data_IF_900113566624
#
_entry.id   IF_900113566624
#
_cell.length_a   1.000
_cell.length_b   1.000
_cell.length_c   1.000
_cell.angle_alpha   90.00
_cell.angle_beta   90.00
_cell.angle_gamma   90.00
#
_symmetry.space_group_name_H-M   'P 1'
#
loop_
_entity.id
_entity.type
_entity.pdbx_description
1 polymer ?
#
# COMPACT_ATOMS: atom_id res chain seq x y z
N UNK A 1 -28.13 5.56 35.06
CA UNK A 1 -27.68 6.41 33.96
C UNK A 1 -28.81 7.35 33.58
N UNK A 2 -28.04 8.86 33.42
CA UNK A 2 -29.17 10.35 33.08
C UNK A 2 -28.76 9.88 32.28
N UNK A 3 -29.62 10.95 31.12
CA UNK A 3 -29.43 10.88 29.70
C UNK A 3 -28.81 11.41 29.17
N UNK A 4 -27.57 12.29 29.97
CA UNK A 4 -26.33 13.22 29.95
C UNK A 4 -25.27 12.19 30.38
N UNK A 5 -25.22 10.72 31.03
CA UNK A 5 -24.36 9.79 30.97
C UNK A 5 -24.30 8.44 29.81
N UNK A 6 -25.89 8.71 29.15
CA UNK A 6 -25.79 7.81 27.95
C UNK A 6 -25.16 8.56 26.46
N UNK A 7 -25.14 9.70 26.63
CA UNK A 7 -24.62 10.61 25.68
C UNK A 7 -23.26 10.65 25.59
N UNK A 8 -22.22 10.26 26.52
CA UNK A 8 -21.06 9.94 26.87
C UNK A 8 -20.60 8.97 26.08
N UNK A 9 -19.36 9.44 25.12
CA UNK A 9 -18.48 8.16 24.10
C UNK A 9 -17.76 7.57 25.06
N UNK A 10 -17.54 7.91 26.07
CA UNK A 10 -16.48 7.34 27.23
C UNK A 10 -17.42 6.50 27.91
N UNK A 11 -17.10 5.26 28.15
CA UNK A 11 -18.08 4.45 29.17
C UNK A 11 -17.91 4.86 30.84
N UNK A 12 -18.65 4.74 31.36
CA UNK A 12 -19.22 5.46 33.08
C UNK A 12 -18.47 4.83 34.16
N UNK A 13 -17.77 3.51 33.82
CA UNK A 13 -17.05 3.09 34.73
C UNK A 13 -16.19 1.82 34.27
N UNK A 14 -15.22 1.75 35.03
CA UNK A 14 -14.45 0.51 34.64
C UNK A 14 -15.52 -1.06 34.63
N UNK A 15 -16.51 -0.99 35.77
CA UNK A 15 -17.43 -1.89 35.99
C UNK A 15 -18.25 -2.55 34.39
N UNK A 16 -18.50 -1.53 33.86
CA UNK A 16 -19.16 -1.49 32.45
C UNK A 16 -18.59 -2.35 31.74
N UNK A 17 -17.50 -2.85 31.52
CA UNK A 17 -17.04 -4.05 30.79
C UNK A 17 -17.18 -5.28 31.27
N UNK A 18 -18.03 -5.52 32.56
CA UNK A 18 -18.72 -6.80 33.29
C UNK A 18 -20.25 -6.91 32.37
N UNK A 19 -20.49 -5.52 32.10
CA UNK A 19 -21.92 -5.42 31.79
C UNK A 19 -22.38 -5.51 30.29
N UNK A 20 -20.81 -5.78 29.50
CA UNK A 20 -21.07 -5.93 28.39
C UNK A 20 -21.20 -7.30 27.72
N UNK A 21 -21.69 -7.95 26.80
CA UNK A 21 -21.19 -9.30 26.26
C UNK A 21 -19.95 -9.59 26.13
N UNK A 22 -19.56 -11.06 26.39
CA UNK A 22 -17.90 -11.31 26.49
C UNK A 22 -17.49 -11.42 24.96
N UNK A 23 -18.66 -11.27 23.81
CA UNK A 23 -18.12 -11.48 22.73
C UNK A 23 -18.89 -10.59 21.73
N UNK A 24 -18.26 -9.93 21.10
CA UNK A 24 -18.95 -8.96 19.40
C UNK A 24 -18.70 -9.43 18.13
N UNK A 25 -19.65 -9.07 17.60
CA UNK A 25 -19.13 -9.53 15.83
C UNK A 25 -18.62 -8.16 15.55
N UNK A 26 -17.31 -8.42 14.83
CA UNK A 26 -16.15 -7.26 14.30
C UNK A 26 -16.00 -8.27 12.85
N UNK A 27 -15.78 -7.28 11.92
CA UNK A 27 -15.58 -7.58 10.55
C UNK A 27 -13.68 -7.52 10.53
N UNK A 28 -13.12 -8.21 10.19
CA UNK A 28 -12.13 -8.23 9.43
C UNK A 28 -11.47 -7.66 8.05
N UNK A 29 -10.84 -6.55 8.45
CA UNK A 29 -10.88 -6.02 7.17
C UNK A 29 -9.79 -6.55 5.69
N UNK A 30 -9.31 -7.28 6.82
CA UNK A 30 -7.80 -7.67 5.90
C UNK A 30 -8.64 -9.52 5.43
N UNK A 31 -9.10 -10.61 6.58
CA UNK A 31 -9.93 -11.66 5.60
C UNK A 31 -10.81 -11.35 5.49
N UNK A 32 -11.90 -10.45 5.24
CA UNK A 32 -13.25 -10.12 4.87
C UNK A 32 -14.39 -10.32 5.09
N UNK A 33 -14.02 -11.46 6.55
CA UNK A 33 -14.87 -12.24 7.42
C UNK A 33 -15.71 -11.69 8.40
N UNK A 34 -16.32 -11.47 8.87
CA UNK A 34 -17.03 -11.70 10.03
C UNK A 34 -16.41 -12.70 11.47
N UNK A 35 -16.31 -11.79 12.31
CA UNK A 35 -15.46 -13.13 13.78
C UNK A 35 -15.86 -12.25 15.04
N UNK A 36 -16.33 -13.78 15.78
CA UNK A 36 -16.20 -13.19 17.06
C UNK A 36 -15.08 -12.62 17.57
N UNK A 37 -15.43 -11.58 18.49
CA UNK A 37 -13.81 -10.53 18.79
C UNK A 37 -14.82 -10.78 20.89
N UNK A 38 -13.50 -10.87 21.66
CA UNK A 38 -13.59 -11.01 23.05
C UNK A 38 -13.46 -8.82 23.60
N UNK A 39 -14.56 -8.75 24.07
CA UNK A 39 -14.56 -7.78 24.37
C UNK A 39 -13.16 -7.09 25.44
N UNK A 40 -12.79 -7.84 26.01
CA UNK A 40 -11.85 -7.48 27.50
C UNK A 40 -10.11 -7.76 25.80
N UNK A 41 -10.59 -8.00 25.13
CA UNK A 41 -9.13 -7.74 23.83
C UNK A 41 -9.08 -6.59 22.92
N UNK A 42 -10.41 -5.57 22.92
CA UNK A 42 -10.56 -4.31 22.59
C UNK A 42 -9.92 -2.92 23.14
N UNK A 43 -8.92 -2.54 22.15
CA UNK A 43 -8.47 -1.35 22.77
C UNK A 43 -8.12 -0.42 21.34
N UNK A 44 -7.62 0.96 22.33
CA UNK A 44 -7.72 1.69 20.79
C UNK A 44 -6.72 1.51 19.71
N UNK A 45 -6.54 1.80 18.71
CA UNK A 45 -5.46 1.83 17.27
C UNK A 45 -4.63 2.11 17.68
N UNK A 46 -3.36 1.72 17.53
CA UNK A 46 -2.09 2.23 18.03
C UNK A 46 -1.52 2.24 16.68
N UNK A 47 -1.64 4.20 16.22
CA UNK A 47 -1.25 4.30 14.94
C UNK A 47 0.39 4.73 14.84
N UNK A 48 0.48 4.20 13.42
CA UNK A 48 2.63 5.03 13.54
C UNK A 48 2.52 5.75 12.37
N UNK A 49 2.37 6.91 13.11
CA UNK A 49 2.37 8.07 12.31
C UNK A 49 4.26 8.23 11.85
N UNK A 50 5.30 7.55 12.30
CA UNK A 50 6.35 7.91 11.32
C UNK A 50 6.21 6.65 9.84
N UNK A 51 5.43 6.25 10.10
CA UNK A 51 5.42 4.75 9.06
C UNK A 51 5.69 6.24 7.73
N UNK A 52 4.59 7.24 7.69
CA UNK A 52 4.83 7.60 6.31
C UNK A 52 6.52 8.55 6.33
N UNK A 53 7.16 9.11 7.01
CA UNK A 53 8.83 9.56 7.04
C UNK A 53 9.43 8.95 6.55
N UNK A 54 9.93 7.04 6.87
CA UNK A 54 10.33 6.48 6.71
C UNK A 54 10.17 6.05 5.36
N UNK A 55 9.86 6.41 4.61
CA UNK A 55 9.33 5.66 3.38
C UNK A 55 10.37 6.88 2.02
N UNK A 56 11.24 6.11 1.56
CA UNK A 56 11.64 6.68 0.41
C UNK A 56 11.02 6.83 -0.94
N UNK A 57 10.76 8.15 -1.07
CA UNK A 57 10.02 8.26 -2.92
C UNK A 57 11.29 9.50 -3.41
N UNK A 58 11.35 9.05 -4.60
CA UNK A 58 12.26 9.62 -5.74
C UNK A 58 11.34 11.35 -5.98
N UNK A 59 12.23 12.50 -5.81
CA UNK A 59 11.57 14.36 -5.61
C UNK A 59 11.02 14.58 -4.59
N UNK A 60 12.40 14.33 -3.42
CA UNK A 60 12.70 14.98 -2.15
C UNK A 60 11.30 15.97 -1.72
N UNK A 61 10.38 15.34 -0.28
CA UNK A 61 9.99 16.46 0.10
C UNK A 61 8.13 16.88 -0.12
N UNK A 62 8.39 17.60 -1.07
CA UNK A 62 7.01 18.40 -2.01
C UNK A 62 6.02 16.74 -2.55
N UNK A 63 6.53 16.41 -2.97
CA UNK A 63 5.35 15.31 -3.22
C UNK A 63 4.72 14.92 -1.88
N UNK A 64 5.77 14.21 -0.75
CA UNK A 64 5.21 13.96 0.74
C UNK A 64 4.52 15.12 1.04
N UNK A 65 5.07 16.52 1.31
CA UNK A 65 4.22 17.36 1.67
C UNK A 65 2.63 17.78 1.25
N UNK A 66 2.50 17.78 -0.50
CA UNK A 66 1.48 17.31 -1.28
C UNK A 66 0.53 16.58 -0.66
N UNK A 67 0.79 15.40 -0.38
CA UNK A 67 0.19 13.91 -0.49
C UNK A 67 -0.47 14.56 1.31
N UNK A 68 0.26 15.02 2.05
CA UNK A 68 -0.22 14.80 3.68
C UNK A 68 -0.82 15.71 3.81
N UNK A 69 -0.70 17.10 2.80
CA UNK A 69 -1.44 18.45 3.06
C UNK A 69 -3.30 18.01 2.44
N UNK A 70 -2.55 17.21 1.22
CA UNK A 70 -4.02 16.21 0.65
C UNK A 70 -4.96 15.41 1.79
N UNK A 71 -4.45 14.28 2.35
CA UNK A 71 -4.58 13.84 3.30
C UNK A 71 -5.31 14.74 4.49
N UNK A 72 -4.98 15.62 5.14
CA UNK A 72 -4.85 16.11 5.90
C UNK A 72 -6.11 17.52 6.03
N UNK A 73 -6.39 17.35 4.73
CA UNK A 73 -7.75 18.33 3.97
C UNK A 73 -9.12 17.36 4.17
N UNK A 74 -8.81 16.65 3.82
CA UNK A 74 -9.88 15.44 3.42
C UNK A 74 -10.15 14.72 4.60
N UNK A 75 -9.50 14.80 5.95
CA UNK A 75 -10.10 14.55 7.04
C UNK A 75 -10.43 15.78 7.73
N UNK A 76 -10.37 17.04 7.53
CA UNK A 76 -10.88 17.70 8.56
C UNK A 76 -11.90 19.04 7.10
N UNK A 77 -12.86 18.63 6.85
CA UNK A 77 -13.15 19.37 5.62
C UNK A 77 -13.69 20.44 5.85
N UNK A 78 -13.13 21.33 5.47
CA UNK A 78 -13.34 23.25 5.51
C UNK A 78 -13.86 23.29 4.29
N UNK A 79 -15.37 23.94 4.43
CA UNK A 79 -15.31 24.28 2.65
C UNK A 79 -15.34 23.86 1.87
N UNK A 80 -15.66 22.42 1.43
CA UNK A 80 -15.36 22.15 -0.17
C UNK A 80 -15.31 23.68 -1.03
N UNK A 81 -14.24 23.45 -2.35
CA UNK A 81 -14.13 24.58 -3.28
C UNK A 81 -15.41 24.26 -4.74
N UNK A 82 -16.23 23.50 -4.26
CA UNK A 82 -17.00 22.73 -5.39
C UNK A 82 -18.40 23.49 -5.40
N UNK A 83 -18.85 24.06 -6.41
CA UNK A 83 -20.21 24.60 -6.47
C UNK A 83 -21.31 23.73 -6.59
N UNK A 84 -21.32 22.33 -6.21
CA UNK A 84 -22.46 21.34 -6.58
C UNK A 84 -21.76 20.64 -5.45
N UNK A 85 -23.02 20.08 -4.14
CA UNK A 85 -22.77 19.40 -2.79
C UNK A 85 -23.11 18.43 -4.34
N UNK A 86 -22.18 17.34 -3.04
CA UNK A 86 -21.89 15.74 -3.63
C UNK A 86 -20.91 15.57 -4.64
N UNK A 87 -20.42 16.15 -5.47
CA UNK A 87 -19.22 16.15 -5.85
C UNK A 87 -17.99 16.25 -6.10
N UNK A 88 -16.79 16.04 -6.03
CA UNK A 88 -15.80 16.46 -5.99
C UNK A 88 -14.82 16.24 -4.55
N UNK A 89 -15.64 15.61 -3.28
CA UNK A 89 -14.94 15.33 -2.12
C UNK A 89 -14.10 14.44 -2.00
N UNK A 90 -13.86 13.46 -3.40
CA UNK A 90 -13.59 11.65 -3.11
C UNK A 90 -11.69 12.07 -3.66
N UNK A 91 -10.61 11.81 -2.14
CA UNK A 91 -9.37 12.11 -2.84
C UNK A 91 -8.68 10.75 -3.63
N UNK A 92 -8.31 10.80 -4.77
CA UNK A 92 -7.80 9.78 -5.53
C UNK A 92 -6.16 10.05 -5.87
N UNK A 93 -5.70 8.90 -5.47
CA UNK A 93 -3.92 8.76 -5.41
C UNK A 93 -3.98 7.97 -6.78
N UNK A 94 -3.04 8.17 -7.86
CA UNK A 94 -2.49 6.82 -8.50
C UNK A 94 -1.03 6.60 -8.20
N UNK A 95 -0.56 5.65 -7.66
CA UNK A 95 0.56 4.84 -8.01
C UNK A 95 1.74 4.05 -8.77
N UNK A 96 2.05 4.50 -9.78
CA UNK A 96 2.45 3.83 -10.71
C UNK A 96 4.26 3.59 -10.90
N UNK A 97 4.37 2.55 -11.13
CA UNK A 97 5.79 2.48 -11.61
C UNK A 97 6.03 1.00 -11.48
N UNK A 98 7.61 0.14 -11.44
CA UNK A 98 7.55 -1.04 -11.71
C UNK A 98 7.76 -1.71 -10.21
N UNK A 99 7.54 -2.86 -10.28
CA UNK A 99 7.06 -3.90 -8.74
C UNK A 99 8.13 -3.77 -7.81
N UNK A 100 8.23 -3.62 -6.24
CA UNK A 100 8.73 -4.01 -5.13
C UNK A 100 9.02 -2.20 -4.87
N UNK A 101 9.02 -1.50 -5.86
CA UNK A 101 8.75 0.18 -5.77
C UNK A 101 8.77 1.16 -4.47
N UNK A 102 7.72 0.36 -3.04
CA UNK A 102 7.43 0.88 -2.53
C UNK A 102 5.60 1.06 -2.60
N UNK A 103 4.58 1.19 -3.37
CA UNK A 103 3.59 1.40 -3.82
C UNK A 103 2.95 1.26 -2.67
N UNK A 104 2.85 -0.20 -2.56
CA UNK A 104 1.73 -0.97 -1.36
C UNK A 104 2.14 0.02 0.06
N UNK A 105 3.21 -0.54 0.30
CA UNK A 105 3.73 0.52 1.72
C UNK A 105 3.52 1.86 1.53
N UNK A 106 3.68 2.59 0.65
CA UNK A 106 3.07 4.27 0.50
C UNK A 106 1.95 4.25 0.93
N UNK A 107 0.52 3.44 0.36
CA UNK A 107 -0.91 3.30 0.86
C UNK A 107 -1.24 2.98 2.35
N UNK A 108 -0.37 2.16 2.79
CA UNK A 108 -0.26 1.87 4.12
C UNK A 108 0.06 3.02 5.03
N UNK A 109 1.18 3.46 4.73
CA UNK A 109 1.51 4.90 5.22
C UNK A 109 0.64 5.78 5.36
N UNK A 110 -0.01 6.00 4.27
CA UNK A 110 -1.22 7.20 4.08
C UNK A 110 -2.17 6.87 5.16
N UNK A 111 -2.90 5.72 5.63
CA UNK A 111 -3.60 5.18 6.10
C UNK A 111 -3.21 5.26 7.36
N UNK A 112 -2.60 5.32 7.71
CA UNK A 112 -1.46 5.63 8.98
C UNK A 112 -1.43 6.75 9.04
N UNK A 113 -1.07 7.71 8.56
CA UNK A 113 -1.34 8.86 9.24
C UNK A 113 -2.90 10.03 8.61
N UNK A 114 -3.15 9.24 7.82
CA UNK A 114 -4.84 9.70 7.95
C UNK A 114 -5.74 8.80 9.29
N UNK A 115 -5.16 8.26 10.09
CA UNK A 115 -5.56 7.49 11.30
C UNK A 115 -7.13 6.68 10.53
N UNK A 116 -7.28 6.24 9.77
CA UNK A 116 -8.04 5.93 9.24
C UNK A 116 -7.88 4.25 8.42
N UNK A 117 -8.31 2.89 8.78
CA UNK A 117 -8.42 1.78 8.08
C UNK A 117 -8.02 1.85 6.89
N UNK A 118 -7.10 0.69 6.57
CA UNK A 118 -7.25 0.44 5.21
C UNK A 118 -8.01 -0.95 4.80
N UNK A 119 -8.96 -0.62 3.31
CA UNK A 119 -9.41 -1.61 2.82
C UNK A 119 -8.61 -2.58 1.54
N UNK A 120 -8.54 -3.19 1.82
CA UNK A 120 -7.73 -3.72 0.38
C UNK A 120 -8.63 -4.63 -0.39
N UNK A 121 -8.52 -4.09 -1.67
CA UNK A 121 -9.34 -4.64 -3.01
C UNK A 121 -8.44 -5.48 -3.38
N UNK A 122 -8.46 -6.69 -3.99
CA UNK A 122 -7.80 -7.17 -4.49
C UNK A 122 -7.02 -9.14 -3.88
N UNK A 123 -7.22 -8.82 -2.59
CA UNK A 123 -7.12 -10.29 -1.71
C UNK A 123 -8.57 -10.59 -0.70
N UNK A 124 -8.45 -11.87 -0.47
CA UNK A 124 -7.46 -13.10 -0.43
C UNK A 124 -8.56 -13.86 -1.40
N UNK A 125 -9.44 -13.40 -2.58
CA UNK A 125 -10.27 -14.26 -3.28
C UNK A 125 -10.06 -13.51 -4.90
N UNK A 126 -9.30 -12.17 -5.31
CA UNK A 126 -9.82 -11.73 -6.53
C UNK A 126 -8.69 -10.73 -6.93
N UNK A 127 -7.88 -11.08 -7.47
CA UNK A 127 -7.00 -9.98 -8.02
C UNK A 127 -7.82 -9.22 -9.26
N UNK A 128 -7.58 -7.84 -9.99
CA UNK A 128 -8.41 -7.10 -10.61
C UNK A 128 -8.89 -7.94 -12.03
N UNK A 129 -7.55 -8.78 -12.46
CA UNK A 129 -8.21 -9.76 -13.34
C UNK A 129 -8.87 -10.73 -13.09
N UNK A 130 -9.36 -11.16 -11.79
CA UNK A 130 -10.57 -12.28 -12.03
C UNK A 130 -11.50 -11.37 -11.10
N UNK A 131 -11.72 -10.79 -10.98
CA UNK A 131 -13.13 -9.95 -10.95
C UNK A 131 -14.02 -9.88 -11.91
N UNK A 132 -15.19 -11.00 -11.69
CA UNK A 132 -15.75 -11.60 -12.88
C UNK A 132 -15.69 -11.28 -14.52
N UNK A 133 -15.79 -11.95 -15.16
CA UNK A 133 -15.64 -11.74 -16.65
C UNK A 133 -16.57 -11.41 -17.20
N UNK A 134 -17.70 -11.07 -16.25
CA UNK A 134 -18.90 -9.91 -16.58
C UNK A 134 -18.65 -8.75 -15.75
N UNK A 135 -18.86 -7.23 -16.40
CA UNK A 135 -19.15 -6.16 -16.17
C UNK A 135 -20.08 -5.54 -14.68
N UNK A 136 -20.90 -6.30 -14.72
CA UNK A 136 -22.22 -5.99 -14.04
C UNK A 136 -21.57 -6.65 -12.42
N UNK A 137 -21.12 -7.76 -12.41
CA UNK A 137 -20.57 -8.11 -11.21
C UNK A 137 -19.52 -7.51 -10.64
N UNK A 138 -18.59 -6.86 -11.57
CA UNK A 138 -17.61 -6.26 -11.08
C UNK A 138 -18.14 -4.82 -10.53
N UNK A 139 -18.71 -4.02 -11.15
CA UNK A 139 -19.70 -2.73 -10.55
C UNK A 139 -20.44 -2.98 -9.37
N UNK A 140 -21.41 -4.48 -9.39
CA UNK A 140 -22.01 -4.16 -7.85
C UNK A 140 -20.86 -4.62 -6.60
N UNK A 141 -19.95 -5.41 -7.33
CA UNK A 141 -18.75 -5.33 -6.08
C UNK A 141 -17.91 -4.33 -6.01
N UNK A 142 -17.65 -3.01 -6.83
CA UNK A 142 -16.70 -2.04 -6.59
C UNK A 142 -17.87 -1.22 -6.15
N UNK A 143 -19.07 -0.73 -6.46
CA UNK A 143 -20.09 0.10 -5.26
C UNK A 143 -20.02 -0.66 -3.93
N UNK A 144 -20.07 -1.45 -3.81
CA UNK A 144 -20.43 -2.32 -2.30
C UNK A 144 -19.21 -1.88 -1.55
N UNK A 145 -17.77 -2.28 -1.97
CA UNK A 145 -16.89 -1.91 -1.48
C UNK A 145 -16.49 -0.20 -1.33
N UNK A 146 -16.79 0.80 -2.50
CA UNK A 146 -16.77 1.72 -2.02
C UNK A 146 -17.89 2.58 -1.04
N UNK A 147 -18.75 1.75 -1.11
CA UNK A 147 -19.95 2.53 -0.26
C UNK A 147 -19.80 1.39 1.15
N UNK A 148 -19.09 0.58 1.77
CA UNK A 148 -18.48 0.18 2.67
C UNK A 148 -17.33 1.16 2.98
N UNK A 149 -16.49 1.51 2.00
CA UNK A 149 -15.55 2.37 2.12
C UNK A 149 -15.96 4.05 2.83
N UNK A 150 -16.89 4.37 2.49
CA UNK A 150 -17.24 5.74 3.14
C UNK A 150 -18.23 5.05 4.43
N UNK A 151 -18.70 3.77 4.81
CA UNK A 151 -19.39 3.84 6.35
C UNK A 151 -18.22 3.70 6.90
N UNK A 152 -17.27 3.37 6.90
CA UNK A 152 -16.36 3.03 7.73
C UNK A 152 -15.47 3.90 8.03
N UNK A 153 -15.42 4.98 6.84
CA UNK A 153 -14.55 5.83 7.00
C UNK A 153 -13.31 5.55 6.75
N UNK A 154 -12.76 4.65 6.31
CA UNK A 154 -11.75 3.79 5.53
C UNK A 154 -10.98 4.32 4.14
N UNK A 155 -9.28 4.05 4.36
CA UNK A 155 -9.20 4.39 2.85
C UNK A 155 -8.74 2.95 2.35
N UNK A 156 -9.68 3.60 0.82
CA UNK A 156 -9.83 1.80 -0.01
C UNK A 156 -8.62 1.79 -0.77
N UNK A 157 -7.81 1.09 -0.93
CA UNK A 157 -6.78 0.58 -1.86
C UNK A 157 -7.24 -0.59 -3.34
N UNK A 158 -7.16 -0.30 -4.33
CA UNK A 158 -7.18 -0.92 -5.64
C UNK A 158 -5.85 -1.59 -5.92
N UNK A 159 -5.47 -2.38 -5.46
CA UNK A 159 -4.05 -3.01 -6.09
C UNK A 159 -3.97 -3.57 -7.15
N UNK A 160 -3.15 -3.72 -8.20
CA UNK A 160 -3.12 -3.66 -9.49
C UNK A 160 -4.36 -3.78 -10.54
N UNK A 161 -4.79 -2.00 -10.39
CA UNK A 161 -5.86 -1.47 -11.24
C UNK A 161 -5.34 -1.52 -12.53
N UNK A 162 -4.64 -2.23 -12.95
CA UNK A 162 -4.04 -1.99 -14.32
C UNK A 162 -5.21 -2.57 -15.65
N UNK A 163 -5.89 -3.38 -14.98
CA UNK A 163 -7.57 -3.90 -16.34
C UNK A 163 -8.13 -2.32 -16.27
N UNK A 164 -8.23 -1.91 -15.29
CA UNK A 164 -9.24 -1.07 -15.16
C UNK A 164 -8.61 0.31 -15.76
N UNK A 165 -7.26 0.94 -15.69
CA UNK A 165 -6.51 1.95 -16.48
C UNK A 165 -6.18 2.36 -17.44
N UNK A 166 -6.09 0.79 -18.24
CA UNK A 166 -5.36 1.27 -19.78
C UNK A 166 -6.48 1.96 -20.45
N UNK A 167 -5.72 2.10 -21.75
CA UNK A 167 -6.61 2.37 -22.85
C UNK A 167 -7.66 1.66 -23.37
N UNK A 168 -8.68 2.23 -23.35
CA UNK A 168 -10.00 1.87 -24.33
C UNK A 168 -9.01 1.40 -26.17
N UNK A 169 -9.72 -0.04 -25.98
CA UNK A 169 -9.33 -0.84 -27.34
C UNK A 169 -10.54 -0.84 -28.10
N UNK A 170 -10.21 -1.04 -29.12
CA UNK A 170 -11.53 -0.94 -30.71
C UNK A 170 -12.14 -2.89 -30.23
N UNK A 171 -11.00 -3.86 -30.23
CA UNK A 171 -11.20 -5.35 -30.13
C UNK A 171 -10.98 -5.36 -28.96
N UNK A 172 -11.67 -4.86 -27.35
CA UNK A 172 -11.97 -5.10 -26.53
C UNK A 172 -13.34 -4.67 -25.65
N UNK A 173 -14.40 -5.43 -25.85
CA UNK A 173 -15.44 -4.63 -25.70
C UNK A 173 -15.64 -4.54 -24.41
N UNK A 174 -15.01 -5.74 -23.71
CA UNK A 174 -15.86 -6.47 -22.36
C UNK A 174 -14.64 -4.99 -21.21
N UNK A 175 -13.67 -5.29 -21.70
CA UNK A 175 -12.77 -4.31 -20.87
C UNK A 175 -13.59 -2.71 -21.18
N UNK A 176 -13.83 -2.69 -22.44
CA UNK A 176 -13.95 -1.15 -22.16
C UNK A 176 -15.12 -1.05 -21.12
N UNK A 177 -15.76 -1.93 -21.19
CA UNK A 177 -17.11 -1.64 -20.49
C UNK A 177 -17.09 -1.42 -18.93
N UNK A 178 -15.95 -2.41 -18.67
CA UNK A 178 -14.96 -2.48 -17.20
C UNK A 178 -14.31 -1.17 -17.20
N UNK A 179 -14.01 -0.56 -17.49
CA UNK A 179 -13.17 1.07 -17.76
C UNK A 179 -13.86 2.21 -17.16
N UNK A 180 -15.41 1.84 -18.36
CA UNK A 180 -16.62 2.86 -17.92
C UNK A 180 -17.44 2.57 -17.07
N UNK A 181 -17.22 1.34 -16.47
CA UNK A 181 -18.44 1.19 -15.30
C UNK A 181 -17.13 1.85 -13.86
N UNK A 182 -15.67 1.48 -14.11
CA UNK A 182 -14.52 2.17 -13.16
C UNK A 182 -14.90 3.70 -12.99
N UNK A 183 -15.37 4.17 -14.21
CA UNK A 183 -14.95 5.68 -14.12
C UNK A 183 -16.52 6.43 -13.65
N UNK A 184 -17.24 5.90 -13.70
CA UNK A 184 -18.55 6.40 -13.32
C UNK A 184 -18.70 5.73 -11.43
N UNK A 185 -18.25 4.98 -11.28
CA UNK A 185 -18.04 4.36 -9.76
C UNK A 185 -17.47 5.18 -9.38
N UNK A 186 -15.73 5.76 -9.43
CA UNK A 186 -15.25 6.17 -8.84
C UNK A 186 -15.53 7.49 -8.64
N UNK A 187 -16.29 8.49 -9.58
CA UNK A 187 -16.55 9.66 -10.12
C UNK A 187 -17.61 10.21 -8.85
N UNK A 188 -18.20 8.94 -8.14
CA UNK A 188 -19.34 9.51 -7.06
C UNK A 188 -18.71 8.66 -5.54
N UNK A 189 -17.18 8.88 -5.74
CA UNK A 189 -16.36 8.30 -4.44
C UNK A 189 -16.14 9.13 -3.27
N UNK A 190 -16.65 9.05 -2.09
CA UNK A 190 -16.53 10.56 -1.28
C UNK A 190 -15.73 9.27 -0.33
N UNK A 191 -14.28 10.01 -0.37
CA UNK A 191 -13.40 8.94 0.28
C UNK A 191 -11.91 8.94 0.13
N UNK A 192 -10.92 8.24 0.37
CA UNK A 192 -9.33 8.34 0.17
C UNK A 192 -9.67 7.34 -0.81
N UNK A 193 -9.50 7.44 -1.78
CA UNK A 193 -9.23 6.02 -2.86
C UNK A 193 -7.57 6.06 -2.94
N UNK A 194 -6.82 4.89 -3.16
CA UNK A 194 -5.65 4.63 -3.67
C UNK A 194 -5.50 3.66 -5.13
N UNK A 195 -5.01 3.52 -5.76
CA UNK A 195 -4.50 2.80 -6.59
C UNK A 195 -3.13 2.72 -7.29
N UNK A 196 -2.89 1.36 -7.02
CA UNK A 196 -1.60 1.02 -7.84
C UNK A 196 -1.47 0.52 -9.05
N UNK A 197 -0.82 0.70 -10.22
CA UNK A 197 -0.37 0.35 -10.78
C UNK A 197 1.09 0.09 -11.38
N UNK A 198 1.14 -1.64 -11.45
CA UNK A 198 2.98 -1.88 -11.94
C UNK A 198 3.20 -1.56 -13.82
N UNK A 199 2.30 -1.23 -14.37
CA UNK A 199 2.35 -0.77 -15.58
C UNK A 199 2.52 0.82 -15.59
N UNK A 200 4.16 1.27 -16.46
CA UNK A 200 4.09 2.98 -16.40
C UNK A 200 3.55 2.83 -17.50
N UNK A 201 2.48 3.12 -18.38
CA UNK A 201 1.98 3.50 -19.70
C UNK A 201 0.67 4.56 -20.14
N UNK A 202 0.13 4.31 -21.60
CA UNK A 202 -1.22 4.77 -21.18
C UNK A 202 -2.73 5.01 -20.50
N UNK A 203 -3.08 5.92 -19.83
CA UNK A 203 -3.74 5.46 -19.01
C UNK A 203 -4.82 6.62 -20.17
N UNK A 204 -5.79 6.00 -19.47
CA UNK A 204 -7.10 6.92 -20.54
C UNK A 204 -7.04 7.92 -19.85
N UNK A 205 -7.41 8.91 -21.15
CA UNK A 205 -7.61 10.24 -20.92
C UNK A 205 -9.15 10.66 -19.79
N UNK A 206 -9.96 10.12 -20.16
CA UNK A 206 -11.16 10.53 -19.29
C UNK A 206 -10.77 10.07 -17.42
N UNK A 207 -9.99 8.83 -17.29
CA UNK A 207 -9.26 8.88 -15.86
C UNK A 207 -8.38 9.77 -15.37
N UNK A 208 -7.47 9.89 -16.16
CA UNK A 208 -6.75 11.38 -15.60
C UNK A 208 -7.04 12.79 -15.54
N UNK A 209 -8.10 12.94 -15.78
CA UNK A 209 -9.03 14.23 -15.19
C UNK A 209 -9.79 13.92 -14.25
N UNK A 210 -9.71 12.72 -13.79
CA UNK A 210 -10.18 12.41 -12.35
C UNK A 210 -9.26 12.04 -10.83
N UNK A 211 -7.66 11.82 -11.44
CA UNK A 211 -7.25 11.65 -11.16
C UNK A 211 -6.43 13.20 -10.18
N UNK A 212 -6.60 13.53 -9.02
CA UNK A 212 -5.80 14.55 -8.36
C UNK A 212 -4.37 14.29 -8.33
N UNK A 213 -3.21 13.13 -8.07
CA UNK A 213 -2.43 13.65 -7.86
C UNK A 213 -1.94 11.52 -8.73
N UNK A 214 -1.21 12.00 -9.20
CA UNK A 214 -0.26 11.11 -9.66
C UNK A 214 1.25 10.95 -9.34
N UNK A 215 1.49 9.26 -8.27
CA UNK A 215 2.84 9.60 -7.72
C UNK A 215 3.48 8.39 -9.00
N UNK A 216 4.82 9.08 -9.34
CA UNK A 216 5.35 7.64 -10.06
C UNK A 216 6.62 7.15 -9.44
N UNK A 217 6.90 6.46 -9.22
CA UNK A 217 8.50 5.41 -8.62
C UNK A 217 8.96 4.88 -9.85
N UNK A 218 9.91 5.31 -10.16
CA UNK A 218 11.29 5.59 -10.89
C UNK A 218 11.85 3.74 -10.50
N UNK A 219 12.76 3.90 -11.22
CA UNK A 219 13.83 2.33 -10.42
C UNK A 219 14.75 3.18 -9.28
N UNK A 220 15.03 2.42 -8.24
CA UNK A 220 15.21 2.77 -6.93
C UNK A 220 17.29 3.16 -7.39
N UNK A 221 17.90 4.40 -7.55
CA UNK A 221 19.11 5.39 -7.18
C UNK A 221 19.77 4.59 -6.03
N UNK A 222 20.99 4.85 -6.27
CA UNK A 222 22.17 4.09 -5.14
C UNK A 222 21.69 4.56 -3.35
N UNK A 223 21.33 5.80 -3.93
CA UNK A 223 21.42 6.88 -2.80
C UNK A 223 19.91 6.46 -2.12
N UNK A 224 18.83 5.94 -2.65
CA UNK A 224 17.26 5.58 -2.15
C UNK A 224 18.00 4.16 -1.60
N UNK A 225 18.31 3.35 -2.49
CA UNK A 225 18.43 2.48 -2.26
C UNK A 225 19.89 1.90 -0.45
N UNK A 226 20.76 3.13 -0.67
CA UNK A 226 21.04 3.30 0.76
C UNK A 226 20.51 3.69 2.10
N UNK A 227 19.32 4.50 1.95
CA UNK A 227 18.32 5.16 2.55
C UNK A 227 17.30 3.84 3.24
N UNK A 228 17.07 3.24 1.76
CA UNK A 228 16.35 1.87 2.53
C UNK A 228 16.92 1.01 3.29
N UNK A 229 17.92 0.64 3.17
CA UNK A 229 18.81 -0.04 3.86
C UNK A 229 18.99 0.38 5.16
N UNK A 230 19.43 1.78 5.47
CA UNK A 230 19.49 2.66 6.86
C UNK A 230 18.05 2.18 7.35
N UNK A 231 17.05 2.78 6.68
CA UNK A 231 15.65 2.30 7.46
C UNK A 231 15.31 0.98 7.99
N UNK A 232 15.76 -0.30 6.92
CA UNK A 232 15.82 -1.59 7.94
C UNK A 232 16.63 -1.79 9.07
N UNK A 233 18.17 -1.35 9.08
CA UNK A 233 18.64 -1.34 9.98
C UNK A 233 18.30 -0.73 11.42
N UNK A 234 18.07 0.54 11.03
CA UNK A 234 17.23 1.68 12.24
C UNK A 234 16.16 0.58 12.92
N UNK A 235 15.47 -0.10 12.43
CA UNK A 235 14.64 -1.07 12.55
C UNK A 235 15.17 -2.44 13.01
N UNK A 236 16.26 -2.90 12.85
CA UNK A 236 16.89 -3.77 13.22
C UNK A 236 17.72 -3.72 14.71
N UNK A 237 17.50 -2.99 14.73
CA UNK A 237 18.30 -2.35 16.48
C UNK A 237 17.27 -1.89 17.09
N UNK A 238 16.36 -1.73 16.93
CA UNK A 238 14.76 -1.05 17.87
C UNK A 238 14.56 -2.36 18.24
N UNK A 239 14.61 -3.79 17.66
CA UNK A 239 14.26 -5.05 18.53
C UNK A 239 14.93 -5.00 19.38
N UNK A 240 16.24 -4.62 19.62
CA UNK A 240 17.25 -5.12 20.81
C UNK A 240 17.61 -6.48 21.57
N UNK A 241 17.53 -7.23 20.55
CA UNK A 241 17.48 -8.79 20.72
C UNK A 241 18.94 -9.33 20.51
N UNK A 242 19.74 -8.77 20.37
CA UNK A 242 21.11 -8.83 20.07
C UNK A 242 21.24 -9.94 18.79
N UNK A 243 20.31 -10.57 17.82
CA UNK A 243 20.74 -10.76 17.01
C UNK A 243 21.17 -10.74 16.18
N UNK A 244 21.37 -10.07 15.98
CA UNK A 244 21.61 -8.71 14.57
C UNK A 244 23.22 -7.56 14.59
N UNK A 245 24.35 -7.81 13.98
CA UNK A 245 25.60 -6.80 14.38
C UNK A 245 24.96 -5.66 13.39
N UNK A 246 24.50 -4.85 13.94
CA UNK A 246 23.99 -3.85 13.05
C UNK A 246 25.31 -2.82 12.60
N UNK A 247 26.32 -2.15 13.25
CA UNK A 247 26.98 -1.70 13.37
C UNK A 247 27.80 -2.19 11.90
N UNK A 248 28.39 -3.60 12.06
CA UNK A 248 28.95 -4.23 11.42
C UNK A 248 28.06 -3.67 9.80
N UNK A 249 26.74 -4.23 9.68
CA UNK A 249 26.28 -4.29 8.47
C UNK A 249 26.41 -2.80 7.64
N UNK A 250 26.69 -1.77 8.76
CA UNK A 250 26.44 -0.09 8.72
C UNK A 250 28.50 0.16 7.64
N UNK A 251 28.71 -0.44 8.03
CA UNK A 251 30.07 -0.39 7.72
C UNK A 251 30.04 -1.21 6.13
N UNK A 252 29.21 -1.86 5.35
CA UNK A 252 29.69 -2.11 4.15
C UNK A 252 27.74 -1.77 3.52
N UNK A 253 27.67 -0.75 4.00
CA UNK A 253 26.12 0.52 3.01
C UNK A 253 26.70 0.78 1.61
N UNK A 254 28.28 0.70 1.18
CA UNK A 254 28.50 1.56 -0.13
C UNK A 254 28.55 0.01 -1.02
N UNK A 255 28.79 -0.79 -0.25
CA UNK A 255 28.94 -2.26 -1.26
C UNK A 255 27.11 -2.38 -1.66
N UNK A 256 26.33 -2.79 -0.20
CA UNK A 256 25.18 -2.72 -0.27
C UNK A 256 24.34 -1.85 -1.29
N UNK A 257 24.79 -0.36 -1.48
CA UNK A 257 23.64 0.30 -2.20
C UNK A 257 23.87 0.18 -3.65
N UNK A 258 25.32 -0.34 -4.22
CA UNK A 258 25.67 -0.94 -5.42
C UNK A 258 24.70 -2.15 -5.81
N UNK A 259 23.91 -2.94 -5.13
CA UNK A 259 23.72 -3.71 -5.61
C UNK A 259 22.23 -3.35 -6.92
N UNK A 260 21.78 -3.68 -7.40
CA UNK A 260 20.87 -3.40 -8.13
C UNK A 260 19.60 -4.23 -7.88
N UNK A 261 19.00 -3.60 -7.03
CA UNK A 261 17.95 -4.47 -6.18
C UNK A 261 16.66 -3.45 -5.78
N UNK A 262 15.53 -4.11 -5.73
CA UNK A 262 13.89 -3.16 -4.98
C UNK A 262 13.94 -3.42 -3.64
N UNK A 263 13.27 -2.45 -3.39
CA UNK A 263 12.92 -2.49 -1.69
C UNK A 263 12.05 -3.90 -0.89
N UNK A 264 11.44 -4.87 -2.06
CA UNK A 264 10.85 -6.20 -1.67
C UNK A 264 12.24 -6.92 -1.44
N UNK A 265 13.44 -7.23 -2.74
CA UNK A 265 14.13 -7.94 -2.62
C UNK A 265 15.37 -7.88 -1.30
N UNK A 266 15.03 -6.58 -0.99
CA UNK A 266 16.18 -6.01 0.32
C UNK A 266 15.39 -6.72 1.52
N UNK A 267 14.46 -6.60 1.38
CA UNK A 267 13.60 -7.20 2.85
C UNK A 267 14.13 -8.35 2.56
N UNK A 268 13.72 -9.14 1.94
CA UNK A 268 13.75 -10.64 1.64
C UNK A 268 15.04 -11.04 2.07
N UNK A 269 16.03 -10.33 1.39
CA UNK A 269 17.59 -10.46 1.57
C UNK A 269 17.72 -10.35 3.15
N UNK A 270 17.24 -9.93 3.61
CA UNK A 270 17.76 -9.34 5.31
C UNK A 270 16.54 -10.57 6.18
N UNK A 271 15.75 -10.81 5.50
CA UNK A 271 14.91 -11.76 6.15
C UNK A 271 15.19 -13.41 6.43
N UNK A 272 15.75 -13.53 4.93
CA UNK A 272 17.09 -14.97 4.53
C UNK A 272 17.82 -15.08 5.44
N UNK A 273 18.69 -13.61 5.51
CA UNK A 273 20.03 -13.52 6.09
C UNK A 273 19.93 -14.09 7.57
N UNK A 274 18.85 -13.39 8.11
CA UNK A 274 18.60 -13.39 9.65
C UNK A 274 18.31 -14.56 9.55
N UNK A 275 17.29 -15.54 9.22
CA UNK A 275 16.91 -17.31 9.57
C UNK A 275 17.98 -18.23 9.09
N UNK A 276 19.12 -17.51 8.41
CA UNK A 276 20.40 -18.40 8.18
C UNK A 276 21.34 -18.53 9.22
N UNK A 277 21.04 -17.50 9.87
CA UNK A 277 22.37 -16.82 10.98
C UNK A 277 21.35 -17.59 12.24
N UNK A 278 20.35 -17.37 12.66
CA UNK A 278 19.35 -18.14 13.67
C UNK A 278 19.95 -19.82 13.53
N UNK A 279 19.58 -19.99 12.09
CA UNK A 279 19.79 -21.66 12.55
C UNK A 279 21.05 -21.94 12.73
N UNK A 280 22.03 -21.35 12.05
CA UNK A 280 23.45 -21.94 12.58
C UNK A 280 23.60 -21.34 14.19
N UNK A 281 22.94 -21.12 14.85
CA UNK A 281 23.35 -20.38 16.08
C UNK A 281 24.19 -18.87 16.46
N UNK A 282 24.23 -18.08 14.98
CA UNK A 282 24.88 -17.06 15.05
C UNK A 282 24.35 -15.73 15.05
N UNK A 283 24.78 -14.89 15.55
CA UNK A 283 24.60 -13.03 14.93
C UNK A 283 24.24 -13.21 13.54
N UNK A 284 23.33 -12.32 13.13
CA UNK A 284 23.31 -12.09 11.34
C UNK A 284 24.32 -10.99 11.50
N UNK A 285 25.53 -10.99 10.43
CA UNK A 285 26.91 -10.41 9.83
C UNK A 285 26.37 -10.21 8.86
N UNK A 286 27.10 -9.10 7.91
CA UNK A 286 27.17 -9.08 6.53
C UNK A 286 27.59 -10.24 5.56
N UNK A 287 28.44 -11.31 6.10
CA UNK A 287 28.58 -12.94 5.36
C UNK A 287 27.46 -13.67 5.32
N UNK A 288 26.30 -13.68 6.14
CA UNK A 288 24.82 -14.00 5.87
C UNK A 288 24.71 -12.88 5.02
N UNK A 289 24.29 -11.96 4.92
CA UNK A 289 23.46 -11.12 4.30
C UNK A 289 24.27 -11.11 3.01
N UNK A 290 25.31 -11.49 2.63
CA UNK A 290 25.73 -11.71 0.95
C UNK A 290 25.77 -12.89 0.79
N UNK A 291 25.84 -14.20 1.59
CA UNK A 291 24.62 -15.17 1.06
C UNK A 291 23.74 -15.22 0.39
N UNK A 292 22.69 -14.93 1.03
CA UNK A 292 21.24 -14.56 0.60
C UNK A 292 21.48 -13.63 -0.51
N UNK A 293 21.81 -12.32 -0.69
CA UNK A 293 21.99 -11.96 -2.02
C UNK A 293 22.55 -12.58 -3.20
N UNK A 294 23.81 -13.32 -2.85
CA UNK A 294 24.39 -13.93 -4.03
C UNK A 294 23.03 -15.20 -4.46
N UNK A 295 22.45 -15.93 -3.81
CA UNK A 295 21.38 -16.56 -3.77
C UNK A 295 20.14 -16.49 -4.56
N UNK A 296 19.94 -15.01 -4.52
CA UNK A 296 18.78 -14.35 -4.64
C UNK A 296 19.45 -13.65 -5.80
N UNK A 297 20.55 -13.10 -6.35
CA UNK A 297 20.96 -12.82 -7.66
C UNK A 297 21.44 -13.97 -8.66
N UNK A 298 21.80 -15.13 -8.50
CA UNK A 298 21.16 -16.27 -9.17
C UNK A 298 20.18 -16.58 -10.05
N UNK A 299 18.96 -16.31 -8.75
CA UNK A 299 17.66 -15.97 -9.37
C UNK A 299 17.30 -15.25 -10.66
N UNK A 300 18.01 -14.33 -10.18
CA UNK A 300 17.01 -13.00 -11.23
C UNK A 300 18.00 -13.14 -12.01
N UNK A 301 19.56 -13.42 -12.27
CA UNK A 301 20.07 -13.59 -13.85
C UNK A 301 19.65 -14.78 -14.59
N UNK A 302 19.19 -15.93 -13.84
CA UNK A 302 18.38 -16.56 -14.66
C UNK A 302 17.25 -16.05 -15.17
N UNK A 303 16.53 -15.50 -14.26
CA UNK A 303 15.19 -15.01 -14.92
C UNK A 303 15.04 -14.28 -16.04
N UNK A 304 16.27 -13.03 -16.14
CA UNK A 304 16.83 -12.02 -17.08
C UNK A 304 16.85 -12.90 -18.12
N UNK A 305 18.09 -14.02 -18.20
CA UNK A 305 18.51 -15.00 -19.50
C UNK A 305 16.84 -15.20 -19.99
N UNK A 306 16.32 -15.67 -19.75
CA UNK A 306 15.12 -16.09 -20.22
C UNK A 306 14.04 -14.72 -20.80
N UNK A 307 14.10 -13.97 -20.35
CA UNK A 307 13.75 -12.68 -20.63
C UNK A 307 14.84 -12.21 -21.94
N UNK A 308 15.60 -12.53 -22.10
CA UNK A 308 16.62 -11.33 -23.40
C UNK A 308 17.02 -10.53 -22.62
N UNK A 309 17.46 -10.34 -21.02
CA UNK A 309 18.43 -9.60 -20.94
C UNK A 309 17.93 -8.11 -20.49
N UNK A 310 16.47 -7.92 -20.72
CA UNK A 310 15.99 -6.42 -20.54
C UNK A 310 15.46 -6.50 -18.96
N UNK A 311 15.44 -5.84 -18.25
CA UNK A 311 14.33 -5.60 -17.05
C UNK A 311 13.39 -5.17 -17.38
N UNK A 312 12.09 -5.21 -16.15
CA UNK A 312 10.80 -5.15 -16.26
C UNK A 312 10.27 -3.92 -16.60
N UNK A 313 11.23 -2.45 -16.68
CA UNK A 313 11.03 -1.58 -17.48
C UNK A 313 11.40 -1.17 -18.56
N UNK A 314 12.61 -1.99 -18.78
CA UNK A 314 13.22 -1.96 -20.41
C UNK A 314 12.11 -2.61 -21.53
N UNK A 315 11.72 -3.66 -20.86
CA UNK A 315 10.63 -4.46 -21.52
C UNK A 315 9.76 -3.43 -21.88
N UNK A 316 9.15 -2.53 -20.82
CA UNK A 316 8.03 -1.55 -21.05
C UNK A 316 8.17 -0.32 -21.95
N UNK A 317 9.75 -0.17 -21.66
CA UNK A 317 10.03 0.77 -23.18
C UNK A 317 10.18 0.25 -24.46
N UNK A 318 10.68 -0.79 -24.81
CA UNK A 318 10.89 -1.42 -25.65
C UNK A 318 9.08 -2.26 -25.97
N UNK A 319 8.15 -2.43 -25.69
CA UNK A 319 6.62 -2.46 -26.06
C UNK A 319 6.16 -1.34 -26.26
N UNK A 320 6.54 -0.60 -26.53
CA UNK A 320 6.26 1.43 -27.07
C UNK A 320 5.29 1.42 -26.23
N UNK A 321 5.12 1.32 -24.74
CA UNK A 321 3.95 1.86 -23.46
C UNK A 321 4.53 3.37 -22.93
N UNK A 322 4.32 4.66 -23.57
CA UNK A 322 4.75 5.49 -23.20
C UNK A 322 3.27 6.01 -22.14
#
# INVERSE_FOLDING_TARGET
MTQAEMEKETPPDETFYYLVPLQTKGFNLRTKKWLDLNMDQIGPVIWNEKAFDSLVLNKDRKTKELITALVSKQISPSKSTDVIAGKGNGLILLLHGGPGTGKTLTAESVAELAKKPLYRVGRPCVTCGDVGTKAEEVEKYLESVLHLGKLWDCVVLLDEAEVFLERRSLDDLQRNALVSVFLRVIEYHEGILILTSNRVGTFDEAFRSRIQIAVHYPPLRAYQRQQIWRNFFDRLESFKDGSVDVDELRDHLEELQAIEINGRQIRNAITTARQYADWKGKIMTFEHLRIALDVAAEFNDYSEKLRGGLTDDQIADEEGIR
#
